data_IF_252852014389
#
_entry.id   IF_252852014389
#
_cell.length_a   1.000
_cell.length_b   1.000
_cell.length_c   1.000
_cell.angle_alpha   90.00
_cell.angle_beta   90.00
_cell.angle_gamma   90.00
#
_symmetry.space_group_name_H-M   'P 1'
#
loop_
_entity.id
_entity.type
_entity.pdbx_description
1 polymer ?
#
# COMPACT_ATOMS: atom_id res chain seq x y z
N UNK A 1 -20.31 17.84 2.91
CA UNK A 1 -19.17 18.12 1.83
C UNK A 1 -19.04 16.42 1.09
N UNK A 2 -18.69 16.19 -0.18
CA UNK A 2 -18.47 15.00 -0.18
C UNK A 2 -16.94 14.79 0.03
N UNK A 3 -16.57 13.29 0.32
CA UNK A 3 -15.36 13.54 0.84
C UNK A 3 -15.13 12.05 -0.01
N UNK A 4 -13.27 12.18 -0.40
CA UNK A 4 -12.79 11.19 -1.31
C UNK A 4 -11.46 10.27 -0.94
N UNK A 5 -11.80 9.18 -0.25
CA UNK A 5 -10.83 8.41 0.92
C UNK A 5 -9.87 7.73 -0.85
N UNK A 6 -8.65 7.87 -0.76
CA UNK A 6 -7.40 7.36 -0.82
C UNK A 6 -6.11 6.52 -0.16
N UNK A 7 -6.37 5.25 -0.34
CA UNK A 7 -4.42 5.10 0.29
C UNK A 7 -3.70 4.37 -1.03
N UNK A 8 -2.41 3.94 -0.23
CA UNK A 8 -1.49 3.03 -0.58
C UNK A 8 -1.14 4.05 -2.08
N UNK A 9 -1.00 5.16 -2.04
CA UNK A 9 -0.24 5.46 -3.54
C UNK A 9 1.47 5.49 -3.52
N UNK A 10 1.79 5.62 -2.65
CA UNK A 10 3.23 5.65 -2.68
C UNK A 10 4.02 6.19 -3.72
N UNK A 11 3.67 7.75 -3.29
CA UNK A 11 4.26 8.78 -4.30
C UNK A 11 5.57 8.85 -4.01
N UNK A 12 6.53 8.37 -5.02
CA UNK A 12 7.68 8.28 -5.06
C UNK A 12 8.90 9.29 -5.78
N UNK A 13 10.05 9.13 -5.43
CA UNK A 13 10.84 9.83 -6.36
C UNK A 13 10.94 10.21 -7.67
N UNK A 14 10.50 9.20 -8.68
CA UNK A 14 10.09 9.10 -10.14
C UNK A 14 11.74 8.76 -10.53
N UNK A 15 12.48 7.93 -9.66
CA UNK A 15 13.49 6.78 -10.15
C UNK A 15 13.00 5.69 -10.61
N UNK A 16 13.68 4.82 -10.80
CA UNK A 16 13.85 3.50 -11.94
C UNK A 16 12.64 2.49 -11.08
N UNK A 17 12.98 2.16 -9.92
CA UNK A 17 12.46 1.47 -8.85
C UNK A 17 11.12 2.80 -8.32
N UNK A 18 10.74 3.42 -8.34
CA UNK A 18 9.22 3.82 -8.16
C UNK A 18 8.16 2.60 -8.78
N UNK A 19 6.88 3.04 -7.66
CA UNK A 19 5.73 2.02 -7.72
C UNK A 19 4.73 2.80 -8.06
N UNK A 20 4.86 3.68 -7.30
CA UNK A 20 3.40 4.77 -8.23
C UNK A 20 3.26 4.66 -9.26
N UNK A 21 2.03 4.23 -10.45
CA UNK A 21 1.44 4.31 -11.42
C UNK A 21 0.81 5.61 -11.87
N UNK A 22 0.02 6.19 -10.95
CA UNK A 22 -1.23 7.01 -11.35
C UNK A 22 -0.49 8.34 -11.57
N UNK A 23 0.57 8.59 -12.00
CA UNK A 23 1.18 10.51 -12.17
C UNK A 23 0.59 10.77 -13.65
N UNK A 24 -0.40 10.35 -14.40
CA UNK A 24 -1.39 11.09 -15.00
C UNK A 24 -2.87 11.17 -14.50
N UNK A 25 -3.20 9.85 -13.86
CA UNK A 25 -4.27 10.29 -13.47
C UNK A 25 -4.71 10.85 -11.83
N UNK A 26 -4.06 10.38 -11.14
CA UNK A 26 -4.46 10.89 -9.86
C UNK A 26 -4.29 12.65 -9.74
N UNK A 27 -3.33 13.33 -10.65
CA UNK A 27 -3.65 14.61 -10.96
C UNK A 27 -5.23 14.83 -11.73
N UNK A 28 -5.62 14.08 -12.72
CA UNK A 28 -6.43 14.29 -13.03
C UNK A 28 -8.24 13.87 -12.59
N UNK A 29 -7.96 13.01 -11.64
CA UNK A 29 -9.01 12.83 -10.86
C UNK A 29 -9.01 14.22 -9.64
N UNK A 30 -8.13 14.52 -9.30
CA UNK A 30 -8.14 15.58 -8.28
C UNK A 30 -8.46 16.85 -8.76
N UNK A 31 -8.28 17.22 -10.33
CA UNK A 31 -8.40 17.95 -10.55
C UNK A 31 -10.31 18.24 -11.11
N UNK A 32 -10.63 16.80 -10.88
CA UNK A 32 -12.27 16.87 -11.35
C UNK A 32 -12.74 16.93 -10.24
N UNK A 33 -12.29 17.21 -9.15
CA UNK A 33 -13.04 17.60 -7.60
C UNK A 33 -12.86 19.18 -7.49
N UNK A 34 -12.71 20.31 -8.14
CA UNK A 34 -12.33 21.17 -7.88
C UNK A 34 -13.88 21.77 -8.60
N UNK A 35 -14.58 21.10 -8.95
CA UNK A 35 -16.17 21.90 -9.46
C UNK A 35 -17.22 22.00 -7.94
N UNK A 36 -16.93 21.03 -6.77
CA UNK A 36 -17.17 21.16 -5.65
C UNK A 36 -16.19 21.08 -4.76
N UNK A 37 -16.68 21.54 -3.47
CA UNK A 37 -16.18 21.31 -2.14
C UNK A 37 -15.85 20.12 -1.87
N UNK A 38 -14.85 19.42 -1.84
CA UNK A 38 -14.29 17.75 -1.53
C UNK A 38 -13.31 17.64 -0.22
N UNK A 39 -13.57 17.16 0.86
CA UNK A 39 -12.87 16.95 1.51
C UNK A 39 -11.65 15.43 0.74
N UNK A 40 -11.09 15.55 0.44
CA UNK A 40 -9.76 14.67 0.34
C UNK A 40 -8.98 13.79 1.71
N UNK A 41 -9.48 12.27 1.78
CA UNK A 41 -8.40 11.46 2.84
C UNK A 41 -7.18 10.83 2.23
N UNK A 42 -6.31 11.28 2.56
CA UNK A 42 -5.30 10.13 2.03
C UNK A 42 -4.75 9.49 3.13
N UNK A 43 -5.48 8.53 2.88
CA UNK A 43 -5.44 7.38 3.88
C UNK A 43 -4.17 6.44 4.66
N UNK A 44 -2.64 6.85 4.76
CA UNK A 44 -1.58 6.37 4.85
C UNK A 44 -1.17 6.15 3.35
N UNK A 45 0.17 5.95 3.58
CA UNK A 45 1.41 5.24 2.81
C UNK A 45 0.90 6.42 1.55
N UNK A 46 0.85 7.33 1.72
CA UNK A 46 0.29 8.59 0.61
C UNK A 46 2.03 8.89 -0.38
N UNK A 47 3.37 8.94 0.33
CA UNK A 47 4.57 8.74 -0.01
C UNK A 47 5.27 7.71 0.49
N UNK A 48 6.43 7.14 -0.58
CA UNK A 48 7.01 6.21 -0.29
C UNK A 48 8.42 6.51 0.62
N UNK A 49 8.41 7.13 1.47
CA UNK A 49 10.22 7.16 2.16
C UNK A 49 11.10 5.83 2.35
N UNK A 50 10.28 4.67 2.11
CA UNK A 50 11.31 3.35 2.54
C UNK A 50 12.01 2.94 0.72
N UNK A 51 11.72 3.72 -0.14
CA UNK A 51 12.81 4.05 -1.56
C UNK A 51 14.37 4.03 -1.83
N UNK A 52 14.85 3.67 -0.38
CA UNK A 52 16.36 4.51 -0.12
C UNK A 52 16.89 2.72 1.21
N UNK A 53 18.14 2.85 0.66
CA UNK A 53 18.85 1.52 1.29
C UNK A 53 19.47 2.00 2.93
N UNK A 54 18.90 3.48 3.12
CA UNK A 54 19.58 3.74 4.12
C UNK A 54 18.90 4.66 4.94
N UNK A 55 18.82 5.08 6.52
CA UNK A 55 19.20 4.34 7.46
C UNK A 55 18.10 3.63 7.54
N UNK A 56 18.15 2.08 8.75
CA UNK A 56 16.91 1.49 9.11
C UNK A 56 16.19 1.95 10.30
N UNK A 57 16.10 3.23 10.41
CA UNK A 57 15.74 4.35 11.63
C UNK A 57 15.12 5.52 10.51
N UNK A 58 14.21 6.24 11.11
CA UNK A 58 14.07 7.34 10.42
C UNK A 58 14.61 8.61 11.10
N UNK A 59 15.41 9.32 10.53
CA UNK A 59 16.75 10.28 10.31
C UNK A 59 16.11 11.52 10.60
N UNK A 60 15.98 12.26 11.34
CA UNK A 60 15.13 13.92 10.85
C UNK A 60 15.77 14.93 9.86
N UNK A 61 17.20 14.78 9.95
CA UNK A 61 18.46 15.42 8.77
C UNK A 61 17.82 15.31 7.87
N UNK A 62 18.08 13.85 7.54
CA UNK A 62 17.81 13.12 6.16
C UNK A 62 16.39 13.28 5.99
N UNK A 63 15.58 12.83 6.31
CA UNK A 63 13.71 13.00 6.11
C UNK A 63 13.64 14.06 5.23
N UNK A 64 14.17 15.41 6.00
CA UNK A 64 13.46 16.16 5.03
C UNK A 64 14.72 16.68 3.66
N UNK A 65 15.78 16.29 3.76
CA UNK A 65 16.13 15.98 2.15
C UNK A 65 15.08 14.93 1.31
N UNK A 66 14.79 14.46 1.69
CA UNK A 66 13.73 13.12 1.03
C UNK A 66 12.71 13.34 0.55
N UNK A 67 12.06 14.30 1.79
CA UNK A 67 10.77 14.60 1.17
C UNK A 67 11.05 15.66 0.35
N UNK A 68 11.96 16.56 0.47
CA UNK A 68 12.20 17.68 -0.82
C UNK A 68 12.14 16.90 -2.34
N UNK A 69 12.90 15.82 -1.93
CA UNK A 69 13.43 14.93 -3.55
C UNK A 69 11.67 14.38 -3.74
N UNK A 70 11.14 13.78 -2.85
CA UNK A 70 9.80 13.20 -3.24
C UNK A 70 8.79 14.01 -3.77
N UNK A 71 9.02 15.59 -3.04
CA UNK A 71 7.36 16.34 -3.26
C UNK A 71 7.81 16.80 -4.68
N UNK A 72 9.35 17.45 -5.26
CA UNK A 72 9.79 17.93 -6.05
C UNK A 72 9.66 16.66 -7.47
N UNK A 73 9.49 16.04 -7.17
CA UNK A 73 9.45 14.97 -8.35
C UNK A 73 8.56 14.91 -9.72
N UNK A 74 8.98 14.66 -11.06
CA UNK A 74 8.06 14.82 -11.96
C UNK A 74 7.01 14.20 -11.73
N UNK A 75 6.84 12.72 -11.00
CA UNK A 75 5.69 11.84 -11.01
C UNK A 75 4.80 12.90 -9.58
N UNK A 76 5.40 13.25 -8.72
CA UNK A 76 4.79 13.48 -7.34
C UNK A 76 4.33 14.91 -7.45
N UNK A 77 5.04 15.79 -8.02
CA UNK A 77 4.32 17.26 -8.04
C UNK A 77 3.24 17.33 -8.41
N UNK A 78 2.84 17.03 -9.93
CA UNK A 78 1.50 17.44 -10.63
C UNK A 78 0.51 17.03 -9.75
N UNK A 79 0.39 16.14 -8.46
CA UNK A 79 -0.37 15.09 -7.81
C UNK A 79 -0.38 16.26 -6.88
N UNK A 80 0.30 16.88 -6.08
CA UNK A 80 0.75 17.89 -5.23
C UNK A 80 -0.30 19.19 -5.48
N UNK A 81 0.60 19.67 -6.45
CA UNK A 81 -0.47 20.90 -6.81
C UNK A 81 -2.12 20.93 -7.42
N UNK A 82 -2.03 19.57 -8.02
CA UNK A 82 -3.50 19.68 -8.09
C UNK A 82 -4.54 19.89 -6.37
N UNK A 83 -4.01 18.96 -5.96
CA UNK A 83 -4.78 18.70 -4.31
C UNK A 83 -4.91 20.09 -3.72
N UNK A 84 -3.73 21.00 -4.09
CA UNK A 84 -3.69 22.56 -3.63
C UNK A 84 -4.67 23.31 -4.31
N UNK A 85 -5.18 23.16 -5.80
CA UNK A 85 -6.05 23.56 -6.39
C UNK A 85 -7.36 22.88 -5.58
N UNK A 86 -7.92 21.80 -5.13
CA UNK A 86 -8.89 21.02 -4.64
C UNK A 86 -9.17 21.96 -3.40
N UNK A 87 -7.72 22.08 -2.63
CA UNK A 87 -7.90 22.84 -1.66
C UNK A 87 -8.19 24.63 -1.82
N UNK A 88 -7.81 25.34 -2.77
CA UNK A 88 -8.23 26.46 -3.73
C UNK A 88 -10.15 26.92 -3.92
N UNK A 89 -10.04 25.46 -4.41
CA UNK A 89 -11.50 25.49 -4.20
C UNK A 89 -12.49 24.72 -3.32
N UNK A 90 -11.96 25.44 -2.37
CA UNK A 90 -12.70 25.09 -1.33
C UNK A 90 -12.77 24.31 -0.41
N UNK A 91 -11.97 23.34 -1.10
CA UNK A 91 -12.03 21.75 -0.29
C UNK A 91 -11.10 21.85 1.13
N UNK A 92 -10.59 20.48 1.80
CA UNK A 92 -9.77 20.28 2.61
C UNK A 92 -9.36 19.24 2.60
N UNK A 93 -8.19 18.85 2.83
CA UNK A 93 -7.43 17.38 2.91
C UNK A 93 -6.94 16.74 4.21
N UNK A 94 -6.92 15.72 4.62
CA UNK A 94 -6.34 15.20 5.63
C UNK A 94 -5.56 13.97 4.86
N UNK A 95 -3.82 13.93 5.79
CA UNK A 95 -3.21 12.93 5.13
C UNK A 95 -3.12 11.97 6.10
N UNK A 96 -3.22 11.00 6.90
CA UNK A 96 -2.80 10.10 7.51
C UNK A 96 -1.43 8.88 7.62
N UNK A 97 -0.57 9.32 8.93
CA UNK A 97 0.67 8.73 8.19
C UNK A 97 0.02 6.95 7.96
N UNK A 98 1.02 6.23 7.76
CA UNK A 98 0.97 4.57 7.57
C UNK A 98 2.72 4.54 7.47
N UNK A 99 2.77 3.05 7.48
CA UNK A 99 3.89 2.60 7.31
C UNK A 99 5.33 3.05 6.83
N UNK A 100 4.79 3.16 4.99
CA UNK A 100 5.52 3.67 4.60
C UNK A 100 6.16 5.28 3.97
N UNK A 101 4.89 6.07 5.29
CA UNK A 101 5.54 7.75 5.64
C UNK A 101 5.20 8.35 6.91
N UNK A 102 6.12 7.11 7.60
CA UNK A 102 5.98 7.67 9.51
C UNK A 102 6.83 9.03 9.41
N UNK A 103 7.78 9.78 8.57
CA UNK A 103 7.96 10.79 8.27
C UNK A 103 7.41 12.33 8.73
N UNK A 104 5.67 11.74 7.77
CA UNK A 104 4.57 12.74 7.50
C UNK A 104 3.93 12.85 9.31
N UNK A 105 4.60 12.20 10.01
CA UNK A 105 5.14 13.00 11.83
C UNK A 105 5.54 13.86 12.19
N UNK A 106 6.90 14.44 11.22
CA UNK A 106 7.55 15.28 11.31
C UNK A 106 7.04 16.32 11.34
N UNK A 107 6.81 17.16 11.76
CA UNK A 107 6.47 18.85 11.65
C UNK A 107 7.21 20.09 10.14
N UNK A 108 8.33 19.38 10.81
CA UNK A 108 9.52 20.21 9.19
C UNK A 108 8.84 19.44 7.82
N UNK A 109 8.42 17.89 7.92
CA UNK A 109 8.37 17.24 6.50
C UNK A 109 6.58 17.54 6.07
N UNK A 110 5.93 18.07 7.19
CA UNK A 110 4.46 18.23 7.29
C UNK A 110 4.61 19.80 6.34
N UNK A 111 5.74 20.94 7.15
CA UNK A 111 5.57 22.08 5.73
C UNK A 111 6.29 21.92 4.64
N UNK A 112 7.00 21.19 4.41
CA UNK A 112 7.60 20.80 2.94
C UNK A 112 6.70 20.62 2.29
N UNK A 113 5.94 19.33 2.42
CA UNK A 113 4.28 18.72 1.91
C UNK A 113 3.76 19.91 1.33
N UNK A 114 3.13 21.26 2.85
CA UNK A 114 2.33 22.09 2.45
C UNK A 114 3.18 22.91 1.40
N UNK A 115 4.05 23.37 1.57
CA UNK A 115 4.63 24.04 0.58
C UNK A 115 4.64 23.78 -1.05
N UNK A 116 4.75 22.50 -0.96
CA UNK A 116 5.26 21.55 -2.56
C UNK A 116 3.34 21.58 -3.18
N UNK A 117 2.55 22.01 -2.32
CA UNK A 117 0.60 22.46 -2.73
C UNK A 117 0.90 23.44 -3.55
N UNK A 118 1.74 24.53 -3.71
CA UNK A 118 2.10 25.78 -4.55
C UNK A 118 0.73 26.91 -4.37
N UNK A 119 0.06 27.15 -2.88
CA UNK A 119 -1.14 27.40 -2.64
C UNK A 119 -0.43 28.39 -1.58
N UNK A 120 -0.84 29.61 -1.48
CA UNK A 120 -0.82 30.65 0.02
C UNK A 120 -0.99 29.93 0.89
N UNK A 121 -0.48 30.11 2.06
CA UNK A 121 -0.61 29.90 3.45
C UNK A 121 -1.89 29.31 3.98
N UNK A 122 -2.74 30.13 3.60
CA UNK A 122 -4.44 30.38 4.24
C UNK A 122 -5.13 29.46 3.73
N UNK A 123 -4.51 28.63 2.64
CA UNK A 123 -5.10 27.72 1.61
C UNK A 123 -4.32 26.26 2.28
N UNK A 124 -3.34 26.75 1.73
CA UNK A 124 -2.30 25.00 2.39
C UNK A 124 -2.58 24.43 3.55
N UNK A 125 -3.01 25.50 4.60
CA UNK A 125 -2.94 25.24 5.78
C UNK A 125 -4.60 24.20 5.73
N UNK A 126 -5.56 23.81 4.93
CA UNK A 126 -6.45 23.50 5.20
C UNK A 126 -6.11 21.72 4.67
N UNK A 127 -5.04 21.54 4.48
CA UNK A 127 -3.93 19.94 4.39
C UNK A 127 -3.86 20.07 6.47
N UNK A 128 -4.73 18.76 7.02
CA UNK A 128 -4.62 18.82 7.80
C UNK A 128 -3.39 17.25 8.36
N UNK A 129 -2.78 17.46 9.18
CA UNK A 129 -2.07 15.69 9.30
C UNK A 129 -2.46 14.91 10.41
N UNK A 130 -2.83 13.44 10.24
CA UNK A 130 -3.07 12.98 11.59
C UNK A 130 -2.06 11.60 11.56
N UNK A 131 -1.47 11.48 12.90
CA UNK A 131 -0.64 10.39 13.21
C UNK A 131 -0.95 8.81 13.24
N UNK A 132 -2.47 8.85 13.07
CA UNK A 132 -2.53 7.19 12.87
C UNK A 132 -3.22 6.44 14.15
N UNK A 133 -3.01 7.18 15.28
CA UNK A 133 -3.01 6.77 16.66
C UNK A 133 -4.85 6.37 17.12
N UNK A 134 -5.44 7.26 16.59
CA UNK A 134 -6.77 7.28 16.45
C UNK A 134 -7.34 6.96 15.28
N UNK A 135 -8.49 6.08 14.63
CA UNK A 135 -9.20 6.44 13.61
C UNK A 135 -9.81 7.26 13.13
N UNK A 136 -10.02 8.00 11.60
CA UNK A 136 -10.35 9.21 11.82
C UNK A 136 -11.61 8.89 11.57
N UNK A 137 -12.68 9.67 11.94
CA UNK A 137 -14.33 9.66 12.20
C UNK A 137 -14.75 10.93 10.94
N UNK A 138 -15.77 10.49 10.37
CA UNK A 138 -16.05 11.35 9.38
C UNK A 138 -17.53 11.35 9.83
N UNK A 139 -18.48 12.26 9.80
CA UNK A 139 -19.58 13.02 9.28
C UNK A 139 -20.01 13.21 8.30
N UNK A 140 -20.49 12.17 7.48
CA UNK A 140 -21.18 12.73 5.98
C UNK A 140 -22.63 12.94 5.96
N UNK A 141 -23.00 13.72 6.02
CA UNK A 141 -24.89 13.96 5.87
C UNK A 141 -25.33 13.45 6.88
N UNK A 142 -24.94 13.21 7.88
CA UNK A 142 -25.14 12.64 9.13
C UNK A 142 -24.69 11.08 9.57
N UNK A 143 -24.15 10.57 8.36
CA UNK A 143 -23.79 8.99 8.34
C UNK A 143 -22.08 8.84 8.82
N UNK A 144 -21.74 7.93 9.90
CA UNK A 144 -20.98 8.27 10.08
C UNK A 144 -19.66 6.68 9.32
N UNK A 145 -18.68 7.37 8.63
CA UNK A 145 -17.60 6.63 7.91
C UNK A 145 -16.46 6.54 9.28
N UNK A 146 -15.81 5.55 9.44
CA UNK A 146 -14.58 5.13 10.11
C UNK A 146 -13.49 5.10 8.68
N UNK A 147 -12.30 5.85 9.45
CA UNK A 147 -11.04 5.06 8.11
C UNK A 147 -9.93 5.39 9.27
N UNK A 148 -9.63 3.77 8.93
CA UNK A 148 -8.33 3.65 9.37
C UNK A 148 -7.57 3.25 8.12
N UNK A 149 -6.09 3.61 8.55
CA UNK A 149 -4.41 3.12 7.13
C UNK A 149 -5.16 1.32 7.28
N UNK A 150 -4.85 0.69 8.63
CA UNK A 150 -4.94 -0.99 8.67
C UNK A 150 -3.74 -1.76 9.10
N UNK A 151 -2.35 -0.84 9.09
CA UNK A 151 -1.12 -1.14 9.03
C UNK A 151 -1.01 -2.14 11.41
N UNK A 152 -1.71 -1.60 11.58
CA UNK A 152 -2.52 -2.01 12.83
C UNK A 152 -2.54 -3.43 12.87
N UNK A 153 -3.32 -4.29 12.14
CA UNK A 153 -3.88 -5.58 11.68
C UNK A 153 -2.49 -6.22 11.30
N UNK A 154 -1.46 -5.91 10.60
CA UNK A 154 -0.40 -6.35 10.76
C UNK A 154 1.03 -6.24 11.19
N UNK A 155 1.38 -7.52 12.30
CA UNK A 155 2.30 -7.20 12.99
C UNK A 155 3.85 -6.89 12.46
N UNK A 156 4.04 -7.45 11.17
CA UNK A 156 5.12 -6.68 11.19
C UNK A 156 5.21 -5.10 10.98
N UNK A 157 4.01 -4.74 10.49
CA UNK A 157 4.17 -2.94 10.09
C UNK A 157 3.03 -2.76 10.97
N UNK A 158 2.81 -3.08 11.99
CA UNK A 158 2.62 -2.30 13.32
C UNK A 158 3.50 -0.97 13.90
N UNK A 159 2.46 0.61 13.60
CA UNK A 159 3.36 1.52 13.78
C UNK A 159 3.35 1.46 15.82
N UNK A 160 4.88 1.63 16.41
CA UNK A 160 4.88 2.47 17.76
C UNK A 160 4.59 3.72 17.69
N UNK A 161 3.09 4.44 17.78
CA UNK A 161 2.71 5.49 17.86
C UNK A 161 3.35 6.45 18.99
N UNK A 162 3.34 5.64 20.21
CA UNK A 162 3.94 6.76 21.66
C UNK A 162 5.38 7.04 21.22
N UNK A 163 6.24 5.90 20.77
CA UNK A 163 7.21 6.09 20.22
C UNK A 163 7.59 7.41 19.47
N UNK A 164 6.86 6.71 18.39
CA UNK A 164 7.06 7.98 16.92
C UNK A 164 6.99 9.54 17.53
N UNK A 165 5.98 9.74 18.33
CA UNK A 165 5.64 11.13 18.58
C UNK A 165 6.42 11.39 19.85
N UNK A 166 7.13 10.63 20.61
CA UNK A 166 7.69 11.10 21.93
C UNK A 166 9.06 11.04 21.48
N UNK A 167 9.53 10.49 20.23
CA UNK A 167 10.91 10.66 19.73
C UNK A 167 11.43 12.50 19.59
N UNK A 168 12.88 12.34 20.44
CA UNK A 168 13.08 13.97 20.26
C UNK A 168 13.58 14.14 19.03
N UNK A 169 14.14 15.07 18.51
CA UNK A 169 13.90 15.92 17.18
C UNK A 169 15.56 15.27 16.84
N UNK A 170 16.21 15.30 17.52
CA UNK A 170 17.20 15.01 17.34
C UNK A 170 17.61 12.86 17.48
N UNK A 171 16.22 12.04 18.04
CA UNK A 171 16.22 10.90 18.16
C UNK A 171 15.90 10.50 17.32
N UNK A 172 16.48 8.76 16.39
CA UNK A 172 16.14 8.15 15.69
C UNK A 172 14.86 7.04 15.82
N UNK A 173 13.74 7.29 15.50
CA UNK A 173 12.87 6.52 15.40
C UNK A 173 12.62 4.86 14.11
N UNK A 174 12.88 3.84 15.52
CA UNK A 174 12.97 2.51 14.75
C UNK A 174 11.93 2.18 13.80
N UNK A 175 12.18 1.93 11.96
CA UNK A 175 11.04 1.47 11.43
C UNK A 175 10.26 0.16 11.88
N UNK A 176 8.90 -0.11 11.64
CA UNK A 176 8.50 -1.27 11.89
C UNK A 176 8.85 -2.46 11.25
N UNK A 177 9.09 -4.00 11.45
CA UNK A 177 9.63 -4.58 11.06
C UNK A 177 9.58 -4.91 9.43
N UNK A 178 8.72 -5.02 9.22
CA UNK A 178 8.31 -4.83 7.63
C UNK A 178 8.70 -3.79 6.87
N UNK A 179 8.35 -2.49 7.21
CA UNK A 179 9.67 -1.30 6.49
C UNK A 179 11.21 -1.82 7.00
N UNK A 180 11.96 -2.01 8.18
CA UNK A 180 13.05 -2.40 7.88
C UNK A 180 13.36 -3.75 7.06
N UNK A 181 12.43 -4.69 5.87
CA UNK A 181 12.41 -5.55 5.66
C UNK A 181 12.75 -5.23 3.90
N UNK A 182 11.73 -4.16 3.74
CA UNK A 182 11.58 -3.45 2.38
C UNK A 182 13.09 -2.76 2.18
N UNK A 183 13.48 -2.29 3.22
CA UNK A 183 15.01 -1.57 2.85
C UNK A 183 16.14 -2.32 3.07
N UNK A 184 16.22 -3.51 3.95
CA UNK A 184 17.30 -4.49 3.88
C UNK A 184 17.42 -5.37 3.07
N UNK A 185 15.95 -5.40 2.37
CA UNK A 185 16.21 -6.79 1.28
C UNK A 185 15.19 -6.57 0.36
N UNK A 186 14.44 -5.98 0.16
CA UNK A 186 13.65 -5.67 -0.85
C UNK A 186 14.32 -4.53 -2.00
N UNK A 187 14.34 -3.68 -1.73
CA UNK A 187 15.73 -2.58 -2.36
C UNK A 187 17.08 -2.92 -3.09
N UNK A 188 17.61 -3.51 -1.87
CA UNK A 188 18.96 -4.19 -2.45
C UNK A 188 18.51 -5.56 -3.48
N UNK A 189 17.71 -6.42 -3.70
CA UNK A 189 17.03 -6.86 -4.74
C UNK A 189 16.68 -6.06 -6.26
N UNK A 190 16.01 -5.00 -5.44
CA UNK A 190 15.56 -4.28 -6.46
C UNK A 190 16.59 -3.42 -7.26
N UNK A 191 17.91 -2.78 -6.58
CA UNK A 191 18.68 -1.94 -7.26
C UNK A 191 19.95 -2.91 -8.03
N UNK A 192 20.62 -4.12 -6.40
CA UNK A 192 21.35 -5.16 -7.39
C UNK A 192 21.23 -5.65 -7.92
N UNK A 193 20.05 -6.60 -7.92
CA UNK A 193 19.66 -7.69 -9.27
C UNK A 193 18.60 -7.06 -9.85
N UNK A 194 18.08 -6.15 -10.02
CA UNK A 194 16.94 -5.39 -11.17
C UNK A 194 15.56 -6.09 -10.74
N UNK A 195 15.39 -6.55 -9.82
CA UNK A 195 14.56 -7.62 -9.58
C UNK A 195 13.20 -6.44 -9.43
N UNK A 196 12.72 -5.28 -9.96
CA UNK A 196 11.62 -4.52 -9.74
C UNK A 196 10.56 -5.45 -9.48
N UNK A 197 9.70 -6.51 -10.07
CA UNK A 197 8.78 -7.24 -9.81
C UNK A 197 9.01 -7.20 -7.96
N UNK A 198 9.59 -7.15 -7.59
CA UNK A 198 9.52 -7.73 -5.82
C UNK A 198 8.81 -6.91 -5.64
N UNK A 199 8.32 -5.64 -5.38
CA UNK A 199 7.28 -5.25 -4.62
C UNK A 199 6.14 -4.77 -5.69
N UNK A 200 5.39 -5.29 -6.48
CA UNK A 200 4.87 -5.46 -7.07
C UNK A 200 3.81 -6.90 -6.69
N UNK A 201 4.79 -7.48 -6.24
CA UNK A 201 3.88 -9.47 -6.38
C UNK A 201 3.64 -8.64 -4.72
N UNK A 202 2.02 -8.96 -4.96
CA UNK A 202 1.10 -8.97 -3.51
C UNK A 202 0.44 -10.18 -3.83
N UNK A 203 -0.27 -10.57 -2.22
CA UNK A 203 0.28 -10.40 -1.10
C UNK A 203 0.30 -10.04 -0.45
N UNK A 204 2.07 -11.07 -0.52
CA UNK A 204 2.40 -11.83 0.47
C UNK A 204 3.90 -11.86 0.28
N UNK A 205 4.39 -11.18 1.55
CA UNK A 205 6.11 -10.85 1.42
C UNK A 205 6.82 -12.11 1.19
N UNK A 206 6.41 -12.95 2.19
CA UNK A 206 6.77 -14.87 1.86
C UNK A 206 6.74 -15.05 0.69
N UNK A 207 5.75 -14.85 0.05
CA UNK A 207 5.51 -15.47 -0.98
C UNK A 207 6.12 -14.63 -2.09
N UNK A 208 6.36 -13.74 -1.94
CA UNK A 208 8.00 -12.59 -2.59
C UNK A 208 9.14 -13.39 -2.22
N UNK A 209 9.81 -13.57 -1.84
CA UNK A 209 11.07 -13.69 -0.86
C UNK A 209 11.00 -14.84 -1.79
N UNK A 210 10.30 -16.05 -2.01
CA UNK A 210 10.30 -17.12 -2.19
C UNK A 210 10.09 -17.54 -4.09
N UNK A 211 9.34 -16.47 -4.40
CA UNK A 211 9.93 -15.81 -5.91
C UNK A 211 11.30 -16.00 -6.39
N UNK A 212 11.62 -14.50 -5.61
CA UNK A 212 12.89 -14.30 -6.08
C UNK A 212 14.21 -14.99 -5.58
N UNK A 213 13.93 -16.04 -4.59
CA UNK A 213 15.18 -16.91 -4.39
C UNK A 213 15.09 -18.37 -6.07
N UNK A 214 13.48 -18.33 -5.97
CA UNK A 214 13.26 -19.28 -7.63
C UNK A 214 13.63 -18.62 -8.30
N UNK A 215 13.87 -17.33 -8.90
CA UNK A 215 14.42 -16.52 -10.13
C UNK A 215 15.59 -16.32 -9.84
N UNK A 216 16.21 -16.45 -8.90
CA UNK A 216 17.94 -15.86 -8.55
C UNK A 216 18.25 -16.14 -7.27
N UNK A 217 18.58 -17.50 -7.48
CA UNK A 217 19.03 -17.89 -5.99
C UNK A 217 20.31 -17.34 -5.34
N UNK A 218 21.54 -16.27 -6.34
CA UNK A 218 22.63 -15.65 -6.16
C UNK A 218 22.05 -14.21 -4.60
N UNK A 219 20.32 -14.12 -4.81
CA UNK A 219 19.68 -12.90 -3.94
C UNK A 219 19.92 -13.71 -2.33
N UNK A 220 20.12 -15.28 -1.96
CA UNK A 220 20.27 -15.54 -1.14
C UNK A 220 21.30 -15.03 -0.35
N UNK A 221 22.19 -14.41 -1.07
CA UNK A 221 23.32 -13.85 -0.19
C UNK A 221 23.10 -13.06 -0.17
N UNK A 222 21.99 -11.81 -0.39
CA UNK A 222 21.42 -10.53 0.55
C UNK A 222 20.70 -11.40 1.87
N UNK A 223 20.37 -12.17 1.71
CA UNK A 223 19.03 -12.87 2.78
C UNK A 223 20.51 -13.12 3.86
N UNK A 224 21.39 -13.42 3.50
CA UNK A 224 22.42 -14.09 4.61
C UNK A 224 23.38 -12.99 5.15
N UNK A 225 23.14 -11.70 4.72
CA UNK A 225 24.06 -10.91 5.11
C UNK A 225 23.06 -9.44 5.74
N UNK A 226 21.95 -9.67 6.15
CA UNK A 226 21.12 -8.63 6.34
C UNK A 226 21.14 -8.87 7.77
N UNK A 227 20.90 -7.91 9.34
CA UNK A 227 21.11 -7.82 10.49
C UNK A 227 20.32 -9.04 11.26
N UNK A 228 20.17 -9.20 12.63
CA UNK A 228 19.65 -9.95 13.41
C UNK A 228 17.81 -9.87 13.21
N UNK A 229 17.87 -8.36 13.06
CA UNK A 229 16.23 -8.78 12.81
C UNK A 229 15.83 -9.36 11.77
N UNK A 230 16.52 -9.34 10.30
CA UNK A 230 15.79 -10.36 8.99
C UNK A 230 15.93 -11.93 9.88
N UNK A 231 16.76 -12.10 10.44
CA UNK A 231 16.53 -13.32 11.39
C UNK A 231 15.48 -13.59 12.20
N UNK A 232 15.06 -12.79 13.33
CA UNK A 232 13.81 -12.64 13.79
C UNK A 232 12.11 -12.36 13.23
N UNK A 233 12.62 -12.02 11.73
CA UNK A 233 11.10 -12.41 10.88
C UNK A 233 11.11 -13.56 10.05
N UNK A 234 12.71 -13.84 9.90
CA UNK A 234 12.44 -14.95 8.79
C UNK A 234 12.23 -16.39 10.27
N UNK A 235 12.69 -16.61 11.28
CA UNK A 235 11.95 -17.39 12.45
C UNK A 235 11.09 -16.96 13.34
N UNK A 236 9.89 -16.32 12.23
CA UNK A 236 8.84 -16.37 12.63
C UNK A 236 8.21 -16.93 11.67
N UNK A 237 8.51 -17.34 10.54
CA UNK A 237 8.11 -18.44 9.43
C UNK A 237 8.24 -19.71 9.90
N UNK A 238 7.08 -20.41 9.68
CA UNK A 238 6.89 -21.59 9.97
C UNK A 238 8.21 -22.83 9.85
N UNK A 239 8.29 -23.53 11.11
CA UNK A 239 9.89 -24.49 10.74
C UNK A 239 9.92 -24.96 9.21
N UNK A 240 8.33 -25.70 8.99
CA UNK A 240 8.27 -26.54 7.71
C UNK A 240 9.04 -25.74 6.37
N UNK A 241 8.74 -24.80 6.69
CA UNK A 241 8.84 -23.56 5.50
C UNK A 241 10.67 -22.82 5.15
N UNK A 242 11.45 -23.02 6.60
CA UNK A 242 12.86 -23.03 6.51
C UNK A 242 13.76 -23.70 5.99
N UNK A 243 12.92 -25.34 6.92
CA UNK A 243 13.77 -26.23 6.23
C UNK A 243 13.76 -26.87 4.73
N UNK A 244 13.28 -25.86 4.03
CA UNK A 244 13.08 -26.05 2.62
C UNK A 244 14.39 -25.63 2.33
N UNK A 245 15.16 -24.56 2.87
CA UNK A 245 16.73 -23.76 2.51
C UNK A 245 17.24 -24.17 2.79
N UNK A 246 17.28 -25.43 3.96
CA UNK A 246 18.78 -25.69 4.21
C UNK A 246 19.35 -27.01 3.76
N UNK A 247 19.33 -27.13 2.84
CA UNK A 247 20.22 -28.07 1.73
C UNK A 247 21.01 -27.58 0.48
N UNK A 248 22.13 -27.17 0.75
CA UNK A 248 23.24 -26.46 -0.33
C UNK A 248 23.86 -27.08 -1.06
N UNK A 249 23.11 -28.15 -1.39
CA UNK A 249 24.52 -29.17 -2.04
C UNK A 249 23.93 -30.21 -2.70
N UNK A 250 22.58 -29.94 -3.53
CA UNK A 250 22.03 -30.63 -5.05
C UNK A 250 21.32 -29.43 -6.43
N UNK A 251 22.26 -28.23 -6.24
CA UNK A 251 21.86 -27.15 -6.71
C UNK A 251 21.15 -26.82 -8.12
N UNK A 252 21.60 -27.98 -9.44
CA UNK A 252 21.10 -28.12 -10.73
C UNK A 252 19.61 -28.55 -11.17
N UNK A 253 19.38 -29.98 -10.22
CA UNK A 253 17.93 -30.33 -10.09
C UNK A 253 17.18 -30.32 -9.08
N UNK A 254 17.65 -29.55 -8.51
CA UNK A 254 16.88 -29.17 -6.33
C UNK A 254 16.36 -27.96 -6.99
N UNK A 255 17.05 -26.87 -7.87
CA UNK A 255 16.71 -25.85 -8.19
C UNK A 255 15.20 -25.23 -8.78
N UNK A 256 15.23 -26.61 -9.73
CA UNK A 256 13.72 -26.43 -10.38
C UNK A 256 12.28 -26.92 -9.42
N UNK A 257 13.04 -28.12 -8.51
CA UNK A 257 12.65 -28.18 -7.29
C UNK A 257 11.98 -27.56 -6.43
N UNK A 258 12.41 -26.21 -5.77
CA UNK A 258 12.83 -25.04 -5.15
C UNK A 258 12.03 -24.18 -5.90
N UNK A 259 11.80 -24.02 -6.75
CA UNK A 259 10.81 -23.16 -7.24
C UNK A 259 9.79 -23.66 -7.33
N UNK A 260 9.51 -24.85 -7.91
CA UNK A 260 8.21 -25.46 -8.11
C UNK A 260 7.48 -25.60 -6.48
N UNK A 261 8.45 -26.10 -5.37
CA UNK A 261 8.01 -25.93 -3.95
C UNK A 261 8.02 -24.71 -3.67
N UNK A 262 8.27 -23.70 -4.13
CA UNK A 262 7.77 -22.02 -3.46
C UNK A 262 6.88 -21.40 -3.99
N UNK A 263 6.60 -21.95 -5.26
CA UNK A 263 5.38 -21.67 -5.79
C UNK A 263 3.87 -22.42 -5.47
N UNK A 264 4.27 -24.08 -5.03
CA UNK A 264 3.12 -24.16 -4.69
C UNK A 264 3.05 -24.39 -3.28
N UNK A 265 3.85 -23.09 -2.01
CA UNK A 265 4.05 -22.82 -1.16
C UNK A 265 3.24 -21.26 -1.55
N UNK A 266 3.81 -20.56 -2.29
CA UNK A 266 3.25 -19.40 -2.68
C UNK A 266 1.67 -19.67 -2.40
N UNK A 267 1.31 -20.51 -3.47
CA UNK A 267 -0.03 -20.86 -4.18
C UNK A 267 -0.72 -21.17 -2.76
N UNK A 268 -0.51 -22.67 -1.99
CA UNK A 268 -1.23 -22.59 -0.27
C UNK A 268 -1.17 -21.26 0.46
N UNK A 269 -0.35 -20.35 0.37
CA UNK A 269 -0.10 -19.36 1.26
C UNK A 269 -1.13 -18.55 0.74
N UNK A 270 -1.16 -18.12 -0.47
CA UNK A 270 -2.00 -17.29 -1.19
C UNK A 270 -3.85 -17.60 -1.04
N UNK A 271 -3.86 -19.21 -0.78
CA UNK A 271 -5.14 -19.69 -0.59
C UNK A 271 -5.71 -19.43 0.80
N UNK A 272 -4.37 -19.67 1.90
CA UNK A 272 -5.00 -19.32 3.32
C UNK A 272 -4.79 -17.78 3.37
N UNK A 273 -3.89 -16.52 2.90
CA UNK A 273 -4.38 -15.75 3.10
C UNK A 273 -6.26 -15.15 2.41
N UNK A 274 -6.23 -15.70 1.27
CA UNK A 274 -7.36 -15.26 0.72
C UNK A 274 -8.38 -16.27 0.85
N UNK A 275 -8.05 -17.20 2.14
CA UNK A 275 -9.45 -18.18 2.09
C UNK A 275 -9.44 -19.09 1.17
N UNK A 276 -10.40 -20.28 2.20
CA UNK A 276 -10.47 -21.44 1.49
C UNK A 276 -11.79 -21.17 -0.12
N UNK A 277 -12.10 -19.92 -0.22
CA UNK A 277 -13.19 -19.36 -1.11
C UNK A 277 -12.42 -19.21 -1.93
N UNK A 278 -11.15 -19.34 -2.09
CA UNK A 278 -10.37 -18.81 -3.26
C UNK A 278 -10.76 -17.46 -3.87
N UNK A 279 -10.41 -16.77 -3.14
CA UNK A 279 -10.85 -15.17 -3.04
C UNK A 279 -9.30 -14.95 -3.54
N UNK A 280 -9.26 -14.88 -5.34
CA UNK A 280 -8.36 -13.67 -5.90
C UNK A 280 -7.88 -12.18 -5.44
N UNK A 281 -6.48 -12.31 -5.35
CA UNK A 281 -6.71 -10.75 -4.88
C UNK A 281 -7.15 -9.74 -5.50
N UNK A 282 -7.51 -10.13 -6.90
CA UNK A 282 -8.01 -8.87 -7.40
C UNK A 282 -9.45 -8.76 -7.39
N UNK A 283 -10.76 -10.13 -6.54
CA UNK A 283 -11.77 -10.21 -6.26
C UNK A 283 -11.76 -9.01 -4.95
N UNK A 284 -13.21 -8.69 -5.59
CA UNK A 284 -13.83 -7.55 -4.55
C UNK A 284 -14.36 -8.10 -2.32
N UNK A 285 -14.24 -9.50 -2.76
CA UNK A 285 -14.86 -9.73 -1.47
C UNK A 285 -13.08 -9.75 -0.92
N UNK A 286 -13.68 -9.51 0.56
CA UNK A 286 -12.71 -8.76 2.08
C UNK A 286 -12.02 -10.68 2.16
N UNK A 287 -11.03 -10.58 3.13
CA UNK A 287 -10.45 -11.71 3.79
C UNK A 287 -11.56 -11.92 4.83
N UNK A 288 -11.12 -12.83 6.14
CA UNK A 288 -11.63 -12.67 7.44
C UNK A 288 -10.71 -11.67 8.18
N UNK A 289 -9.71 -11.57 8.14
CA UNK A 289 -8.77 -10.71 9.23
C UNK A 289 -9.54 -9.51 8.90
N UNK A 290 -9.71 -8.99 7.64
CA UNK A 290 -10.29 -7.59 7.33
C UNK A 290 -11.67 -7.53 7.59
N UNK A 291 -12.92 -8.94 7.62
CA UNK A 291 -13.72 -8.64 8.05
C UNK A 291 -13.68 -8.47 9.63
N UNK A 292 -13.11 -9.18 10.60
CA UNK A 292 -12.99 -9.58 11.83
C UNK A 292 -12.60 -7.82 12.58
N UNK A 293 -11.33 -7.35 11.81
CA UNK A 293 -11.45 -5.65 11.91
C UNK A 293 -12.73 -4.70 12.24
N UNK A 294 -13.17 -5.13 10.93
CA UNK A 294 -13.70 -4.41 10.80
C UNK A 294 -15.23 -4.31 11.68
N UNK A 295 -15.69 -5.36 12.37
CA UNK A 295 -16.41 -5.87 13.26
C UNK A 295 -15.89 -5.15 14.77
N UNK A 296 -14.76 -5.52 14.91
CA UNK A 296 -14.19 -5.09 16.29
C UNK A 296 -14.19 -3.62 16.59
N UNK A 297 -14.03 -3.04 15.18
CA UNK A 297 -14.27 -1.43 14.79
C UNK A 297 -15.37 -0.86 14.87
N UNK A 298 -16.47 -1.82 14.30
CA UNK A 298 -17.63 -1.47 14.75
C UNK A 298 -18.35 -1.33 15.97
N UNK A 299 -17.97 -2.77 16.93
CA UNK A 299 -18.59 -2.95 17.58
C UNK A 299 -17.96 -1.73 18.63
N UNK A 300 -16.65 -1.04 18.26
CA UNK A 300 -15.65 0.08 19.45
C UNK A 300 -16.46 1.39 19.04
N UNK A 301 -16.81 1.65 17.86
CA UNK A 301 -16.88 3.40 17.80
C UNK A 301 -18.74 3.31 17.12
N UNK A 302 -19.14 2.29 16.64
CA UNK A 302 -20.83 2.35 16.16
C UNK A 302 -20.43 3.15 14.86
N UNK A 303 -19.85 2.91 13.52
CA UNK A 303 -19.98 4.00 12.38
C UNK A 303 -21.03 3.04 11.49
N UNK A 304 -21.62 3.54 10.70
CA UNK A 304 -21.80 2.97 9.55
C UNK A 304 -21.41 1.67 8.53
N UNK A 305 -20.04 2.60 8.37
CA UNK A 305 -19.01 1.95 7.59
C UNK A 305 -17.66 2.69 8.07
N UNK A 306 -16.86 1.29 7.59
CA UNK A 306 -15.38 1.25 7.80
C UNK A 306 -14.61 1.04 6.30
N UNK A 307 -13.87 1.84 6.54
CA UNK A 307 -12.89 2.26 5.31
C UNK A 307 -11.53 1.93 5.70
N UNK A 308 -10.66 1.03 5.03
CA UNK A 308 -9.61 0.40 5.29
C UNK A 308 -8.63 0.99 3.90
N UNK A 309 -7.03 0.45 3.89
CA UNK A 309 -6.20 0.56 3.27
C UNK A 309 -5.09 -0.78 3.20
N UNK A 310 -3.64 -0.17 3.43
CA UNK A 310 -2.86 -0.76 3.71
C UNK A 310 -2.46 -2.35 2.96
N UNK A 311 -3.17 -3.01 2.72
CA UNK A 311 -3.27 -4.33 2.42
C UNK A 311 -2.93 -4.65 0.58
N UNK A 312 -3.23 -3.23 0.38
CA UNK A 312 -3.45 -3.15 -1.67
C UNK A 312 -4.75 -3.86 -2.46
N UNK A 313 -5.29 -4.36 -1.81
CA UNK A 313 -6.49 -4.78 -2.62
C UNK A 313 -8.10 -4.27 -2.48
N UNK A 314 -8.15 -3.57 -3.32
CA UNK A 314 -9.56 -3.00 -3.73
C UNK A 314 -10.75 -3.98 -3.32
N UNK A 315 -11.27 -3.99 -1.74
CA UNK A 315 -12.53 -4.50 -1.05
C UNK A 315 -13.84 -4.14 -1.32
N UNK A 316 -14.46 -4.99 -0.97
CA UNK A 316 -15.97 -4.38 -0.63
C UNK A 316 -17.14 -5.37 -0.13
N UNK A 317 -17.34 -4.92 0.97
CA UNK A 317 -18.62 -6.19 1.80
C UNK A 317 -19.92 -5.13 2.32
N UNK A 318 -20.61 -5.91 2.44
CA UNK A 318 -22.37 -5.16 3.04
C UNK A 318 -22.59 -6.58 3.75
N UNK A 319 -22.69 -6.16 5.41
CA UNK A 319 -23.32 -7.06 5.99
C UNK A 319 -23.09 -6.51 7.17
N UNK A 320 -24.17 -7.42 8.28
CA UNK A 320 -24.78 -6.87 9.55
C UNK A 320 -25.08 -5.68 9.61
N UNK A 321 -25.38 -4.89 8.94
CA UNK A 321 -26.15 -3.50 8.93
C UNK A 321 -24.84 -2.25 8.92
N UNK A 322 -23.80 -2.99 8.09
CA UNK A 322 -22.21 -2.22 8.13
C UNK A 322 -22.02 -2.30 6.70
N UNK A 323 -21.12 -1.29 5.94
CA UNK A 323 -20.47 -1.71 5.18
C UNK A 323 -18.91 -1.86 5.45
N UNK A 324 -18.09 -2.51 4.25
CA UNK A 324 -16.86 -2.29 4.88
C UNK A 324 -16.09 -2.27 3.08
N UNK A 325 -15.54 -1.45 3.39
CA UNK A 325 -14.68 -1.11 2.00
C UNK A 325 -12.81 -1.00 2.24
N UNK A 326 -12.05 -1.73 1.25
CA UNK A 326 -10.84 -1.24 1.30
C UNK A 326 -10.23 -0.20 -0.38
N UNK A 327 -9.99 0.85 -0.05
CA UNK A 327 -9.72 1.65 -1.19
C UNK A 327 -9.10 1.05 -2.12
N UNK A 328 -8.16 0.00 -1.93
CA UNK A 328 -6.93 -0.59 -2.94
C UNK A 328 -5.75 0.54 -2.66
N UNK A 329 -5.07 0.44 -4.30
CA UNK A 329 -4.09 1.29 -4.55
C UNK A 329 -3.75 2.03 -5.78
N UNK A 330 -2.74 2.23 -5.57
CA UNK A 330 -2.10 3.28 -7.15
C UNK A 330 -1.15 3.10 -7.22
N UNK A 331 -0.20 1.94 -6.90
CA UNK A 331 0.82 1.11 -7.69
C UNK A 331 0.24 0.22 -8.89
N UNK A 332 1.16 -0.23 -9.70
CA UNK A 332 1.84 -1.30 -10.32
C UNK A 332 1.58 -2.58 -9.59
N UNK A 333 0.69 -3.50 -10.21
CA UNK A 333 0.45 -4.46 -9.51
C UNK A 333 1.22 -5.99 -10.62
N UNK A 334 1.65 -6.96 -10.44
CA UNK A 334 2.01 -7.86 -10.70
C UNK A 334 1.02 -9.22 -10.79
N UNK A 335 0.10 -9.17 -11.33
CA UNK A 335 -0.70 -10.58 -12.12
C UNK A 335 0.20 -11.90 -12.26
N UNK A 336 -0.18 -12.53 -11.18
CA UNK A 336 0.57 -13.51 -11.14
C UNK A 336 -0.55 -14.55 -11.93
N UNK A 337 0.21 -15.85 -12.21
CA UNK A 337 -0.83 -17.08 -12.73
C UNK A 337 -1.69 -17.77 -11.71
N UNK A 338 -2.64 -18.20 -12.54
CA UNK A 338 -3.83 -19.02 -11.04
C UNK A 338 -3.03 -19.67 -10.26
N UNK A 339 -2.65 -19.96 -9.24
CA UNK A 339 -3.15 -20.76 -8.19
C UNK A 339 -3.07 -22.49 -8.84
N UNK A 340 -4.05 -22.91 -9.40
CA UNK A 340 -4.14 -24.05 -10.48
C UNK A 340 -3.68 -23.93 -11.78
N UNK A 341 -3.13 -22.99 -11.95
CA UNK A 341 -2.44 -23.46 -13.51
C UNK A 341 -1.09 -24.50 -13.57
N UNK A 342 -0.82 -25.02 -14.61
CA UNK A 342 -0.10 -26.06 -14.93
C UNK A 342 1.63 -26.03 -14.39
N UNK A 343 2.01 -26.80 -13.73
CA UNK A 343 3.35 -26.32 -13.57
C UNK A 343 4.27 -26.19 -15.02
N UNK A 344 4.03 -26.37 -16.18
CA UNK A 344 4.40 -25.76 -17.58
C UNK A 344 4.53 -24.17 -17.84
N UNK A 345 2.96 -23.73 -17.08
CA UNK A 345 2.73 -22.33 -17.13
C UNK A 345 3.62 -21.46 -16.25
N UNK A 346 3.71 -22.07 -14.79
CA UNK A 346 4.57 -21.28 -13.70
C UNK A 346 6.02 -21.05 -14.19
N UNK A 347 6.58 -22.59 -14.43
CA UNK A 347 7.19 -22.61 -15.36
C UNK A 347 7.82 -21.45 -16.67
N UNK A 348 7.04 -21.48 -17.30
CA UNK A 348 7.21 -20.19 -18.27
C UNK A 348 7.05 -18.91 -17.91
N UNK A 349 6.02 -18.61 -17.03
CA UNK A 349 6.20 -17.48 -16.01
C UNK A 349 7.13 -17.19 -15.37
N UNK A 350 7.93 -17.84 -14.42
CA UNK A 350 9.47 -17.98 -13.94
C UNK A 350 10.10 -17.42 -14.89
N UNK A 351 10.23 -18.19 -16.08
CA UNK A 351 11.32 -17.78 -17.02
C UNK A 351 11.25 -16.55 -17.76
N UNK A 352 9.95 -15.93 -17.66
CA UNK A 352 10.09 -14.62 -18.09
C UNK A 352 10.61 -13.70 -17.05
N UNK A 353 10.40 -14.24 -16.07
CA UNK A 353 10.75 -13.20 -15.01
C UNK A 353 12.21 -13.34 -14.70
N UNK A 354 12.91 -14.56 -14.81
CA UNK A 354 14.17 -14.48 -14.51
C UNK A 354 15.12 -13.93 -16.31
N UNK A 355 14.58 -13.83 -17.06
CA UNK A 355 15.02 -13.28 -18.62
C UNK A 355 14.56 -11.75 -18.75
N UNK A 356 13.42 -10.70 -18.18
CA UNK A 356 13.37 -9.62 -18.07
C UNK A 356 12.29 -9.30 -16.33
N UNK A 357 13.69 -9.37 -15.64
CA UNK A 357 13.48 -8.91 -13.97
C UNK A 357 13.25 -7.25 -14.13
N UNK A 358 13.71 -6.42 -14.74
CA UNK A 358 13.08 -5.32 -14.56
C UNK A 358 11.48 -4.94 -15.15
N UNK A 359 10.85 -5.99 -15.66
CA UNK A 359 9.36 -5.90 -16.77
C UNK A 359 9.71 -4.93 -17.67
N UNK A 360 10.32 -4.71 -18.16
CA UNK A 360 10.51 -3.87 -19.40
C UNK A 360 9.01 -4.06 -20.13
N UNK A 361 8.54 -3.38 -20.91
CA UNK A 361 7.07 -3.36 -21.57
C UNK A 361 6.80 -4.23 -22.57
N UNK A 362 8.58 -4.09 -23.75
CA UNK A 362 8.84 -4.68 -24.90
C UNK A 362 9.21 -6.14 -24.95
N UNK A 363 8.84 -6.73 -23.67
CA UNK A 363 9.78 -7.94 -22.81
C UNK A 363 8.65 -8.62 -22.26
N UNK A 364 7.61 -8.27 -21.98
CA UNK A 364 6.41 -8.66 -21.31
C UNK A 364 5.38 -9.37 -21.91
N UNK A 365 5.44 -11.22 -21.56
CA UNK A 365 4.34 -11.44 -22.32
C UNK A 365 3.34 -12.60 -21.28
N UNK A 366 3.71 -12.73 -20.34
CA UNK A 366 3.27 -13.09 -19.40
C UNK A 366 2.85 -12.31 -17.97
N UNK A 367 4.06 -11.98 -17.82
CA UNK A 367 4.09 -11.07 -16.55
C UNK A 367 3.15 -9.84 -16.66
N UNK A 368 2.23 -9.75 -16.40
CA UNK A 368 1.56 -8.29 -16.75
C UNK A 368 1.50 -7.08 -15.47
N UNK A 369 1.30 -6.71 -15.89
CA UNK A 369 1.02 -5.03 -14.88
C UNK A 369 -0.14 -4.27 -15.14
N UNK A 370 -0.77 -4.72 -13.87
CA UNK A 370 -2.60 -4.40 -13.76
C UNK A 370 -2.31 -2.86 -13.19
N UNK A 371 -3.54 -1.93 -13.24
CA UNK A 371 -3.49 -1.06 -12.45
C UNK A 371 -5.19 -0.69 -12.41
N UNK A 372 -4.65 -0.40 -10.99
CA UNK A 372 -6.64 -0.54 -10.20
C UNK A 372 -6.62 0.99 -9.60
N UNK A 373 -6.24 1.87 -9.90
CA UNK A 373 -6.63 3.05 -9.31
C UNK A 373 -8.05 3.19 -8.89
N UNK A 374 -7.77 2.94 -7.40
CA UNK A 374 -9.62 2.98 -6.77
C UNK A 374 -9.30 3.72 -5.54
N UNK A 375 -10.33 4.35 -5.24
CA UNK A 375 -10.83 5.19 -4.30
C UNK A 375 -12.10 4.37 -3.83
N UNK A 376 -12.96 5.25 -2.42
CA UNK A 376 -13.95 5.62 -1.60
C UNK A 376 -14.50 6.38 -2.09
N UNK A 377 -15.72 6.99 -2.23
CA UNK A 377 -16.08 8.03 -1.70
C UNK A 377 -17.39 7.77 -1.29
N UNK A 378 -17.33 8.94 -0.34
CA UNK A 378 -18.16 9.18 0.38
C UNK A 378 -19.78 10.58 0.04
N UNK A 379 -20.69 10.61 -0.57
CA UNK A 379 -21.63 11.56 -0.60
C UNK A 379 -23.12 11.94 -0.07
N UNK A 380 -22.81 13.06 0.28
CA UNK A 380 -24.34 12.89 1.03
C UNK A 380 -25.23 13.40 -0.09
N UNK A 381 -26.46 12.61 0.52
CA UNK A 381 -27.85 12.98 0.18
C UNK A 381 -28.89 13.30 0.88
N UNK A 382 -30.14 12.94 0.59
CA UNK A 382 -31.19 13.03 1.12
C UNK A 382 -31.67 12.38 2.42
N UNK A 383 -30.96 11.08 2.81
CA UNK A 383 -31.50 10.35 3.53
C UNK A 383 -30.32 9.91 4.69
N UNK A 384 -28.76 10.79 4.12
CA UNK A 384 -27.93 10.42 4.70
C UNK A 384 -26.62 10.32 4.17
N UNK A 385 -25.78 9.18 3.31
CA UNK A 385 -24.97 9.72 2.72
C UNK A 385 -24.90 8.27 1.72
N UNK A 386 -24.48 8.37 0.24
CA UNK A 386 -23.88 7.03 -0.74
C UNK A 386 -22.54 6.49 -0.72
N UNK A 387 -22.39 5.67 -0.12
CA UNK A 387 -21.04 5.32 0.25
C UNK A 387 -20.72 4.48 -0.85
N UNK A 388 -19.84 4.38 -2.06
CA UNK A 388 -19.63 4.00 -3.32
C UNK A 388 -17.83 3.60 -3.23
N UNK A 389 -17.44 2.59 -3.55
CA UNK A 389 -15.90 1.83 -3.85
C UNK A 389 -15.96 2.50 -5.48
N UNK A 390 -15.15 2.79 -6.39
CA UNK A 390 -14.71 3.00 -7.28
C UNK A 390 -13.48 3.39 -8.29
N UNK A 391 -13.15 2.68 -8.85
CA UNK A 391 -12.14 2.60 -10.11
C UNK A 391 -12.43 4.10 -11.24
N UNK A 392 -11.19 4.49 -11.04
CA UNK A 392 -10.56 5.77 -11.60
C UNK A 392 -9.86 5.56 -12.94
N UNK A 393 -11.07 5.51 -14.31
CA UNK A 393 -10.48 4.51 -15.26
C UNK A 393 -11.40 5.84 -16.56
N UNK A 394 -10.62 5.70 -17.37
CA UNK A 394 -11.44 6.57 -18.64
C UNK A 394 -12.30 8.12 -18.37
N UNK A 395 -11.21 8.91 -17.42
CA UNK A 395 -11.38 10.42 -17.14
C UNK A 395 -12.86 9.92 -16.10
N UNK A 396 -12.80 8.96 -15.29
CA UNK A 396 -14.32 8.83 -14.67
C UNK A 396 -14.07 8.17 -13.82
N UNK A 397 -15.12 8.04 -12.42
CA UNK A 397 -15.07 6.79 -11.73
C UNK A 397 -16.41 6.04 -11.77
N UNK A 398 -15.58 4.53 -12.04
CA UNK A 398 -16.58 3.82 -12.49
C UNK A 398 -16.92 2.94 -11.05
N UNK A 399 -18.17 2.89 -10.80
CA UNK A 399 -18.58 2.10 -9.36
C UNK A 399 -18.50 0.36 -9.29
N UNK A 400 -17.61 0.20 -8.68
CA UNK A 400 -17.49 -1.39 -8.20
C UNK A 400 -18.55 -1.95 -6.81
N UNK A 401 -18.66 -1.33 -6.17
CA UNK A 401 -19.98 -1.50 -4.82
C UNK A 401 -20.29 -0.21 -4.14
N UNK A 402 -21.74 -0.16 -4.69
CA UNK A 402 -22.42 1.15 -3.36
C UNK A 402 -23.10 0.87 -2.37
N UNK A 403 -23.17 1.56 -1.41
CA UNK A 403 -24.58 1.52 -0.64
C UNK A 403 -25.14 2.66 -0.43
N UNK A 404 -26.17 2.70 0.64
CA UNK A 404 -26.74 3.58 1.11
C UNK A 404 -26.44 3.54 2.44
N UNK A 405 -25.91 4.84 3.27
CA UNK A 405 -26.38 5.17 4.71
C UNK A 405 -26.66 5.99 5.17
N UNK A 406 -27.95 5.38 6.14
CA UNK A 406 -28.86 6.32 6.92
C UNK A 406 -27.84 7.39 7.48
N UNK A 407 -28.65 8.20 7.92
CA UNK A 407 -28.31 9.84 8.93
C UNK A 407 -28.41 8.35 10.56
N UNK A 408 -27.77 9.02 10.71
CA UNK A 408 -27.55 8.31 12.35
C UNK A 408 -28.80 9.27 13.33
N UNK A 409 -29.53 8.55 13.83
CA UNK A 409 -30.97 9.50 14.71
C UNK A 409 -30.38 9.95 15.91
#
# INVERSE_FOLDING_TARGET
>A
MRTLILSDLHLGNGGPYDIFAGAAELPALLDSLTGTPTHVVLNGDSFDFLLNDDPLAVDPKRTLEQARALVNSAQTAPSLKALGRVLAAGGRATMVVGNHDLELALPDVQAVVRAALAQPAHVSSRLEFRDGTAPLQLDVGGARVLVTHGEHTDVANRIDYDALLSAERDSRFRYPPGSVLVKSLLNPLKHQHRMRYMDLLKPDFQGAVMVALGVKPDALKVLLTADDEVDALLSALDPEQLNAFESPGALGRARLKLCKAGFALYARLHRSVAGRTGTDYFALEPGKDELAESERLGRKFGPQAVVMGHTHAARWHQGNGRVFANTGTWISLLRLPSPDASDEDWGAYLAELQSNPALEPSRQKLARLEHRFTCVEVAPNASGATLRLAQWKDQGLHTLGSAELKAGS
#
